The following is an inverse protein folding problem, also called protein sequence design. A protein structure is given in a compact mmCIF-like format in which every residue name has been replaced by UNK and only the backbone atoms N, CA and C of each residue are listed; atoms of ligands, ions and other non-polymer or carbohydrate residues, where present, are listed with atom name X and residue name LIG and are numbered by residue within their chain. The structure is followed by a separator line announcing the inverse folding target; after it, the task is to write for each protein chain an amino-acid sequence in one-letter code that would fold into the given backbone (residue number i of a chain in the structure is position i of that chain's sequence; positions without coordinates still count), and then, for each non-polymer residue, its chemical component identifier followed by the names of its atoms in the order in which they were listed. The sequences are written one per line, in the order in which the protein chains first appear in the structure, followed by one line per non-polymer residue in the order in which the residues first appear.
data_IF_439377763051
#
_entry.id   IF_439377763051
#
_cell.length_a   1.000
_cell.length_b   1.000
_cell.length_c   1.000
_cell.angle_alpha   90.00
_cell.angle_beta   90.00
_cell.angle_gamma   90.00
#
_symmetry.space_group_name_H-M   'P 1'
#
loop_
_entity.id
_entity.type
_entity.pdbx_description
1 polymer ?
#
# COMPACT_ATOMS: atom_id res chain seq x y z
N UNK A 1 13.19 -92.47 -52.89
CA UNK A 1 12.49 -91.80 -51.52
C UNK A 1 13.29 -90.94 -50.92
N UNK A 2 13.26 -89.84 -50.72
CA UNK A 2 12.73 -88.60 -50.55
C UNK A 2 11.95 -88.35 -49.03
N UNK A 3 12.25 -87.68 -48.15
CA UNK A 3 12.82 -86.30 -48.04
C UNK A 3 13.56 -85.86 -46.84
N UNK A 4 14.32 -84.96 -47.00
CA UNK A 4 14.32 -83.53 -46.72
C UNK A 4 13.80 -82.88 -45.19
N UNK A 5 15.11 -82.84 -44.57
CA UNK A 5 15.40 -81.96 -43.52
C UNK A 5 15.46 -80.61 -43.51
N UNK A 6 14.18 -79.65 -43.26
CA UNK A 6 13.73 -78.82 -43.14
C UNK A 6 14.33 -77.91 -42.29
N UNK A 7 15.81 -77.53 -41.93
CA UNK A 7 16.20 -76.60 -40.62
C UNK A 7 15.21 -75.75 -40.89
N UNK A 8 14.38 -75.32 -39.92
CA UNK A 8 13.78 -73.88 -39.82
C UNK A 8 14.35 -73.22 -38.96
N UNK A 9 15.24 -71.79 -39.29
CA UNK A 9 15.96 -71.08 -38.70
C UNK A 9 14.94 -70.11 -37.57
N UNK A 10 14.58 -69.81 -36.72
CA UNK A 10 14.07 -69.40 -35.76
C UNK A 10 14.32 -68.09 -36.06
N UNK A 11 14.25 -67.13 -36.72
CA UNK A 11 14.32 -65.60 -36.91
C UNK A 11 13.64 -64.81 -35.36
N UNK A 12 14.54 -64.89 -34.69
CA UNK A 12 14.04 -63.84 -33.65
C UNK A 12 14.18 -61.96 -33.83
N UNK A 13 13.46 -61.80 -34.20
CA UNK A 13 13.48 -60.68 -34.62
C UNK A 13 13.33 -59.90 -33.25
N UNK A 14 14.92 -58.63 -33.48
CA UNK A 14 15.07 -58.25 -32.38
C UNK A 14 13.83 -56.47 -32.44
N UNK A 15 13.88 -55.98 -30.96
CA UNK A 15 12.69 -55.37 -30.76
C UNK A 15 13.32 -54.08 -31.54
N UNK A 16 12.45 -53.67 -32.63
CA UNK A 16 12.51 -52.37 -33.08
C UNK A 16 12.23 -51.24 -31.45
N UNK A 17 13.37 -50.47 -31.25
CA UNK A 17 12.92 -48.98 -30.02
C UNK A 17 12.74 -48.27 -31.26
N UNK A 18 11.11 -47.91 -30.52
CA UNK A 18 10.40 -46.56 -31.57
C UNK A 18 11.08 -45.47 -31.18
N UNK A 19 12.27 -45.30 -31.91
CA UNK A 19 13.27 -43.72 -32.29
C UNK A 19 11.68 -42.48 -32.41
N UNK A 20 11.86 -41.86 -31.26
CA UNK A 20 10.83 -41.12 -31.04
C UNK A 20 10.67 -39.61 -32.32
N UNK A 21 9.75 -39.56 -33.34
CA UNK A 21 10.43 -38.43 -34.50
C UNK A 21 10.43 -37.06 -34.40
N UNK A 22 12.00 -36.94 -34.72
CA UNK A 22 12.20 -35.79 -34.53
C UNK A 22 11.40 -34.39 -34.88
N UNK A 23 10.50 -34.43 -35.78
CA UNK A 23 9.05 -33.60 -35.93
C UNK A 23 8.47 -33.35 -34.96
N UNK A 24 7.88 -34.38 -34.02
CA UNK A 24 7.17 -34.43 -32.93
C UNK A 24 7.97 -33.24 -31.68
N UNK A 25 9.22 -33.58 -31.68
CA UNK A 25 10.14 -32.87 -30.74
C UNK A 25 10.16 -31.64 -31.09
N UNK A 26 10.38 -31.14 -32.06
CA UNK A 26 10.72 -29.83 -32.83
C UNK A 26 9.13 -29.22 -32.91
N UNK A 27 8.62 -29.93 -33.32
CA UNK A 27 7.06 -29.03 -33.27
C UNK A 27 6.49 -28.83 -32.15
N UNK A 28 6.63 -29.72 -30.92
CA UNK A 28 6.53 -29.06 -28.98
C UNK A 28 7.21 -28.16 -28.91
N UNK A 29 8.35 -27.94 -29.23
CA UNK A 29 9.16 -27.21 -29.12
C UNK A 29 8.93 -25.62 -29.38
N UNK A 30 8.63 -26.13 -30.70
CA UNK A 30 7.98 -24.27 -31.27
C UNK A 30 7.00 -23.93 -30.97
N UNK A 31 5.43 -25.00 -30.53
CA UNK A 31 4.26 -24.05 -29.92
C UNK A 31 5.00 -23.63 -28.27
N UNK A 32 5.38 -24.55 -27.39
CA UNK A 32 6.04 -23.86 -26.32
C UNK A 32 6.68 -22.94 -26.80
N UNK A 33 7.34 -22.11 -27.15
CA UNK A 33 8.05 -20.75 -27.52
C UNK A 33 6.90 -19.92 -28.09
N UNK A 34 6.04 -20.00 -29.00
CA UNK A 34 4.61 -19.66 -29.61
C UNK A 34 4.09 -19.09 -28.20
N UNK A 35 3.37 -20.06 -27.28
CA UNK A 35 2.88 -19.97 -26.17
C UNK A 35 3.60 -18.89 -25.08
N UNK A 36 4.80 -19.15 -24.61
CA UNK A 36 5.73 -18.15 -23.95
C UNK A 36 5.47 -16.93 -24.50
N UNK A 37 6.08 -16.58 -25.90
CA UNK A 37 5.62 -15.58 -26.62
C UNK A 37 4.55 -14.50 -26.37
N UNK A 38 3.63 -15.47 -26.86
CA UNK A 38 2.20 -14.78 -26.19
C UNK A 38 1.64 -14.52 -24.61
N UNK A 39 2.28 -15.67 -23.55
CA UNK A 39 1.98 -15.24 -22.40
C UNK A 39 2.87 -13.51 -21.99
N UNK A 40 4.03 -13.62 -22.47
CA UNK A 40 5.17 -12.51 -22.53
C UNK A 40 4.33 -11.10 -22.81
N UNK A 41 3.86 -11.48 -24.23
CA UNK A 41 3.32 -10.23 -24.77
C UNK A 41 1.81 -9.83 -23.88
N UNK A 42 1.05 -10.84 -23.65
CA UNK A 42 -0.21 -10.29 -23.02
C UNK A 42 0.44 -9.97 -21.40
N UNK A 43 1.57 -10.31 -20.69
CA UNK A 43 1.94 -9.84 -19.44
C UNK A 43 2.36 -8.26 -19.59
N UNK A 44 2.82 -7.70 -20.88
CA UNK A 44 3.00 -6.47 -21.16
C UNK A 44 1.63 -5.67 -21.65
N UNK A 45 0.85 -6.15 -22.22
CA UNK A 45 -0.11 -5.43 -22.12
C UNK A 45 -1.18 -5.01 -20.93
N UNK A 46 -0.88 -6.51 -20.31
CA UNK A 46 -1.57 -5.87 -18.58
C UNK A 46 -0.78 -5.27 -17.77
N UNK A 47 0.56 -5.02 -17.79
CA UNK A 47 1.24 -3.75 -17.07
C UNK A 47 0.95 -2.67 -17.84
N UNK A 48 1.13 -2.36 -19.19
CA UNK A 48 0.71 -0.85 -19.82
C UNK A 48 -0.78 -0.37 -19.52
N UNK A 49 -1.96 -1.22 -19.41
CA UNK A 49 -3.40 -1.08 -19.20
C UNK A 49 -4.10 -1.72 -18.36
N UNK A 50 -3.33 -2.94 -18.10
CA UNK A 50 -4.73 -3.26 -16.57
C UNK A 50 -4.06 -2.60 -15.62
N UNK A 51 -2.57 -2.56 -14.94
CA UNK A 51 -2.48 -1.37 -13.76
C UNK A 51 -3.50 -0.09 -13.93
N UNK A 52 -2.82 0.62 -15.00
CA UNK A 52 -3.42 1.85 -15.33
C UNK A 52 -4.68 2.38 -15.29
N UNK A 53 -5.59 1.37 -15.43
CA UNK A 53 -7.12 0.92 -15.45
C UNK A 53 -7.47 0.58 -13.62
N UNK A 54 -6.67 -0.15 -13.21
CA UNK A 54 -7.29 -0.54 -11.65
C UNK A 54 -7.02 1.06 -11.11
N UNK A 55 -5.81 1.48 -11.42
CA UNK A 55 -5.19 2.81 -10.86
C UNK A 55 -6.42 3.96 -10.69
N UNK A 56 -6.75 3.98 -12.15
CA UNK A 56 -7.89 4.79 -12.47
C UNK A 56 -9.30 5.09 -11.70
N UNK A 57 -9.39 3.17 -11.36
CA UNK A 57 -11.08 2.98 -11.02
C UNK A 57 -10.51 3.46 -9.25
N UNK A 58 -9.13 2.92 -8.74
CA UNK A 58 -8.98 3.48 -7.53
C UNK A 58 -9.00 5.03 -7.14
N UNK A 59 -8.35 5.90 -8.31
CA UNK A 59 -8.68 7.10 -8.01
C UNK A 59 -9.87 7.93 -8.41
N UNK A 60 -10.54 7.36 -8.83
CA UNK A 60 -11.92 7.88 -8.92
C UNK A 60 -12.93 7.85 -7.54
N UNK A 61 -12.78 6.61 -6.99
CA UNK A 61 -13.21 6.06 -5.67
C UNK A 61 -12.33 6.79 -4.76
N UNK A 62 -11.05 7.48 -4.89
CA UNK A 62 -10.25 8.08 -3.59
C UNK A 62 -11.28 9.88 -4.29
N UNK A 63 -10.95 10.10 -5.02
CA UNK A 63 -11.82 11.65 -5.24
C UNK A 63 -12.92 11.79 -4.80
N UNK A 64 -13.93 10.74 -4.93
CA UNK A 64 -15.13 10.69 -3.99
C UNK A 64 -15.36 10.81 -2.59
N UNK A 65 -14.30 9.83 -1.97
CA UNK A 65 -13.61 9.55 -0.66
C UNK A 65 -13.22 11.07 -0.09
N UNK A 66 -12.46 11.61 -0.92
CA UNK A 66 -12.47 13.02 -0.78
C UNK A 66 -12.84 14.08 -0.62
N UNK A 67 -13.70 13.82 -1.28
CA UNK A 67 -15.13 15.21 -2.18
C UNK A 67 -16.11 15.45 -0.63
N UNK A 68 -16.38 13.86 -0.48
CA UNK A 68 -17.40 13.53 0.74
C UNK A 68 -16.42 14.26 2.40
N UNK A 69 -15.60 13.75 2.44
CA UNK A 69 -14.61 14.65 3.72
C UNK A 69 -14.68 16.02 3.68
N UNK A 70 -14.75 16.68 2.92
CA UNK A 70 -14.74 18.04 2.28
C UNK A 70 -15.78 18.58 2.63
N UNK A 71 -16.93 17.76 2.40
CA UNK A 71 -18.61 18.24 2.76
C UNK A 71 -18.43 17.69 4.25
N UNK A 72 -18.24 16.94 4.75
CA UNK A 72 -18.55 16.63 6.34
C UNK A 72 -17.48 17.53 6.97
N UNK A 73 -16.31 17.91 6.61
CA UNK A 73 -15.59 18.95 7.29
C UNK A 73 -16.43 20.35 7.44
N UNK A 74 -16.71 20.77 6.29
CA UNK A 74 -17.75 21.98 6.04
C UNK A 74 -18.70 21.80 6.82
N UNK A 75 -19.42 20.54 7.04
CA UNK A 75 -20.42 20.37 7.59
C UNK A 75 -20.18 20.90 9.11
N UNK A 76 -19.10 19.75 9.86
CA UNK A 76 -18.37 20.30 11.54
C UNK A 76 -18.07 21.77 11.45
N UNK A 77 -17.29 22.62 10.63
CA UNK A 77 -16.81 23.42 10.48
C UNK A 77 -17.95 24.74 11.10
N UNK A 78 -19.56 24.63 10.15
CA UNK A 78 -20.57 25.41 10.34
C UNK A 78 -21.18 25.00 11.92
N UNK A 79 -21.61 23.80 11.95
CA UNK A 79 -21.85 23.31 13.32
C UNK A 79 -21.12 23.87 14.95
N UNK A 80 -19.61 24.01 14.27
CA UNK A 80 -18.74 24.48 14.87
C UNK A 80 -18.77 26.14 15.76
N UNK A 81 -19.42 26.61 14.07
CA UNK A 81 -19.22 27.83 14.06
C UNK A 81 -21.20 28.62 14.70
N UNK A 82 -22.08 27.61 14.26
CA UNK A 82 -23.52 28.03 14.77
C UNK A 82 -23.84 27.47 15.70
N UNK A 83 -23.15 26.72 16.50
CA UNK A 83 -23.18 26.42 17.89
C UNK A 83 -22.01 26.82 18.67
N UNK A 84 -21.38 27.83 19.58
CA UNK A 84 -20.88 27.66 20.32
C UNK A 84 -21.05 26.69 21.00
N UNK A 85 -20.19 25.81 22.39
CA UNK A 85 -20.57 24.73 23.02
C UNK A 85 -21.14 25.81 24.09
N UNK A 86 -21.75 24.79 25.41
CA UNK A 86 -23.04 25.89 26.29
C UNK A 86 -22.00 25.98 27.48
N UNK A 87 -20.51 27.06 27.07
CA UNK A 87 -19.79 27.26 28.85
C UNK A 87 -20.17 28.64 28.91
N UNK A 88 -21.08 29.20 28.06
CA UNK A 88 -21.61 30.85 28.76
C UNK A 88 -22.86 30.69 29.10
N UNK A 89 -23.39 29.51 29.89
CA UNK A 89 -24.92 29.88 30.56
C UNK A 89 -23.62 30.31 32.10
N UNK A 90 -23.32 31.31 32.18
CA UNK A 90 -23.57 31.95 33.37
C UNK A 90 -24.14 32.16 33.97
N UNK A 91 -24.74 32.08 34.98
CA UNK A 91 -25.64 32.14 36.44
C UNK A 91 -26.57 33.81 35.84
N UNK A 92 -27.57 34.40 35.82
CA UNK A 92 -28.40 34.95 36.58
C UNK A 92 -28.96 34.55 37.99
N UNK A 93 -28.31 34.95 39.03
CA UNK A 93 -28.52 35.39 40.41
C UNK A 93 -30.30 35.86 40.38
N UNK A 94 -30.84 34.95 40.75
CA UNK A 94 -31.87 35.57 41.88
C UNK A 94 -32.34 34.78 42.74
N UNK A 95 -32.13 35.41 44.29
CA UNK A 95 -33.36 35.44 45.16
C UNK A 95 -33.25 34.25 46.39
N UNK A 96 -32.77 34.08 47.32
CA UNK A 96 -33.93 33.80 48.44
C UNK A 96 -35.85 33.55 47.98
N UNK A 97 -36.28 32.84 48.05
CA UNK A 97 -37.34 32.82 49.29
C UNK A 97 -37.92 31.23 49.43
N UNK A 98 -37.88 31.06 50.58
CA UNK A 98 -38.22 29.32 51.51
C UNK A 98 -40.04 29.79 51.38
N UNK A 99 -40.12 28.53 50.24
CA UNK A 99 -41.84 27.99 51.01
C UNK A 99 -41.95 26.83 51.39
N UNK A 100 -41.85 26.26 52.14
CA UNK A 100 -42.43 24.22 51.79
C UNK A 100 -43.89 24.15 52.14
N UNK A 101 -44.37 23.65 50.66
CA UNK A 101 -45.97 22.63 50.30
C UNK A 101 -45.42 21.40 50.34
N UNK A 102 -46.20 20.68 50.98
CA UNK A 102 -46.32 19.09 50.59
C UNK A 102 -47.64 19.35 49.15
N UNK A 103 -47.47 18.62 48.57
CA UNK A 103 -49.01 17.49 47.58
C UNK A 103 -48.77 16.41 47.33
N UNK A 104 -48.71 15.05 47.69
CA UNK A 104 -49.08 13.97 47.47
C UNK A 104 -49.79 13.59 46.23
N UNK A 105 -49.36 13.00 45.27
CA UNK A 105 -50.17 11.93 44.30
C UNK A 105 -49.74 10.75 43.54
N UNK A 106 -50.68 10.24 43.39
CA UNK A 106 -50.39 8.88 42.76
C UNK A 106 -50.64 8.53 41.02
N UNK A 107 -50.01 7.82 40.48
CA UNK A 107 -50.30 7.67 39.11
C UNK A 107 -49.52 6.56 38.17
N UNK A 108 -50.02 5.30 38.17
CA UNK A 108 -49.99 3.88 37.62
C UNK A 108 -49.21 4.19 36.11
N UNK A 109 -48.12 3.56 35.35
CA UNK A 109 -48.45 2.49 34.52
C UNK A 109 -47.12 3.27 33.13
N UNK A 110 -46.26 2.25 32.79
CA UNK A 110 -45.77 1.49 31.72
C UNK A 110 -44.93 1.53 30.90
N UNK A 111 -44.59 0.20 30.10
CA UNK A 111 -43.37 0.19 29.58
C UNK A 111 -42.92 0.02 28.55
N UNK A 112 -41.48 0.54 28.79
CA UNK A 112 -40.70 -0.61 27.32
C UNK A 112 -38.76 -0.92 28.25
N UNK A 113 -39.29 -2.03 28.01
CA UNK A 113 -37.94 -2.90 28.56
C UNK A 113 -37.22 -2.35 26.94
N UNK A 114 -36.24 -2.29 26.90
CA UNK A 114 -34.99 -2.41 25.76
C UNK A 114 -33.61 -2.21 26.44
N UNK A 115 -32.67 -3.80 26.25
CA UNK A 115 -31.46 -3.43 26.81
C UNK A 115 -31.05 -2.68 26.13
N UNK A 116 -30.24 -1.33 26.52
CA UNK A 116 -29.43 -0.39 25.94
C UNK A 116 -28.31 -1.31 26.27
N UNK A 117 -27.87 -1.26 25.06
CA UNK A 117 -26.10 -1.88 24.42
C UNK A 117 -25.45 -1.06 25.05
N UNK A 118 -24.30 -0.73 25.90
CA UNK A 118 -23.00 -0.34 26.20
C UNK A 118 -22.90 0.23 25.05
N UNK A 119 -23.03 2.01 24.49
CA UNK A 119 -22.44 2.47 23.74
C UNK A 119 -21.26 3.74 24.19
N UNK A 120 -20.30 2.41 24.06
CA UNK A 120 -18.60 3.10 24.92
C UNK A 120 -18.37 4.16 24.17
N UNK A 121 -18.98 5.49 24.48
CA UNK A 121 -18.59 6.93 23.72
C UNK A 121 -17.32 6.55 24.33
N UNK A 122 -16.40 6.38 23.97
CA UNK A 122 -14.66 6.94 24.56
C UNK A 122 -15.03 8.49 23.73
N UNK A 123 -15.38 9.34 25.03
CA UNK A 123 -15.06 10.71 24.54
C UNK A 123 -13.52 11.26 25.32
N UNK A 124 -12.88 12.23 24.03
CA UNK A 124 -12.03 12.23 24.33
C UNK A 124 -11.44 13.35 24.76
N UNK A 125 -10.39 13.95 25.59
CA UNK A 125 -10.14 15.01 26.15
C UNK A 125 -10.69 16.32 25.82
N UNK A 126 -11.60 17.06 26.26
CA UNK A 126 -12.25 18.07 26.17
C UNK A 126 -13.62 17.85 25.12
N UNK A 127 -14.36 16.55 25.20
CA UNK A 127 -16.05 16.68 24.88
C UNK A 127 -16.10 16.59 23.37
N UNK A 128 -14.90 16.44 22.14
CA UNK A 128 -14.83 17.06 21.20
C UNK A 128 -15.48 15.32 20.42
N UNK A 129 -15.62 15.35 19.18
CA UNK A 129 -16.25 14.25 19.13
C UNK A 129 -15.26 13.55 18.02
N UNK A 130 -15.52 12.19 18.25
CA UNK A 130 -14.24 11.21 17.63
C UNK A 130 -14.19 11.42 16.08
N UNK A 131 -14.73 11.89 15.45
CA UNK A 131 -15.66 11.74 14.41
C UNK A 131 -14.77 12.73 13.12
N UNK A 132 -14.59 13.98 14.04
CA UNK A 132 -13.86 15.19 13.73
C UNK A 132 -12.03 14.85 13.18
N UNK A 133 -11.77 14.17 14.28
CA UNK A 133 -10.13 14.09 14.58
C UNK A 133 -10.17 12.49 13.46
N UNK A 134 -11.17 11.69 12.94
CA UNK A 134 -10.93 11.04 11.50
C UNK A 134 -10.61 11.61 10.55
N UNK A 135 -11.94 12.60 10.22
CA UNK A 135 -11.81 13.95 9.42
C UNK A 135 -10.43 14.48 8.91
N UNK A 136 -9.75 14.67 9.86
CA UNK A 136 -8.22 15.77 10.20
C UNK A 136 -7.24 14.64 10.03
N UNK A 137 -7.60 13.21 10.56
CA UNK A 137 -6.36 12.30 10.23
C UNK A 137 -6.84 11.07 9.88
N UNK A 138 -6.94 10.84 8.47
CA UNK A 138 -7.60 9.55 8.08
C UNK A 138 -6.72 8.54 8.48
N UNK A 139 -7.33 7.31 8.46
CA UNK A 139 -7.08 5.94 8.30
C UNK A 139 -6.19 5.19 7.41
N UNK A 140 -5.60 4.56 7.77
CA UNK A 140 -4.31 3.97 6.31
C UNK A 140 -5.68 3.00 5.24
N UNK A 141 -4.96 4.04 4.12
CA UNK A 141 -5.98 3.27 2.70
C UNK A 141 -6.64 4.48 2.56
N UNK A 142 -7.07 5.56 2.95
CA UNK A 142 -7.92 6.36 3.04
C UNK A 142 -7.62 7.55 1.93
N UNK A 143 -8.04 8.45 1.35
CA UNK A 143 -7.86 9.98 0.85
C UNK A 143 -7.28 10.73 1.63
N UNK A 144 -6.34 11.75 1.49
CA UNK A 144 -5.72 12.77 2.18
C UNK A 144 -5.65 13.81 1.63
N UNK A 145 -5.56 14.00 0.72
CA UNK A 145 -4.99 15.03 0.37
C UNK A 145 -5.25 14.85 -1.65
N UNK A 146 -5.16 16.27 -2.70
CA UNK A 146 -5.05 15.97 -3.83
C UNK A 146 -3.56 16.63 -4.06
N UNK A 147 -2.68 15.93 -5.07
CA UNK A 147 -1.45 15.98 -5.18
C UNK A 147 -1.66 16.67 -6.32
N UNK A 148 -1.19 17.89 -6.64
CA UNK A 148 -0.31 18.85 -8.08
C UNK A 148 0.45 19.28 -8.43
N UNK A 149 1.17 18.71 -9.19
CA UNK A 149 2.35 18.77 -9.57
C UNK A 149 2.70 19.59 -11.21
N UNK A 150 2.63 20.77 -11.41
CA UNK A 150 2.00 21.50 -13.26
C UNK A 150 3.28 20.82 -13.98
N UNK A 151 4.78 21.25 -13.35
CA UNK A 151 5.49 20.56 -14.40
C UNK A 151 6.03 19.36 -14.72
N UNK A 152 5.43 18.25 -14.03
CA UNK A 152 5.40 17.17 -14.56
C UNK A 152 4.02 16.56 -14.45
N UNK A 153 2.70 17.54 -14.84
CA UNK A 153 1.70 17.06 -15.64
C UNK A 153 0.84 15.73 -14.14
N UNK A 154 1.15 15.65 -12.64
CA UNK A 154 0.79 15.33 -11.99
C UNK A 154 -0.47 16.05 -11.14
N UNK A 155 -1.75 15.23 -11.30
CA UNK A 155 -2.88 15.59 -10.78
C UNK A 155 -3.34 14.15 -10.11
N UNK A 156 -3.37 13.83 -9.04
CA UNK A 156 -3.57 12.77 -8.08
C UNK A 156 -4.11 12.68 -6.47
N UNK A 157 -5.30 12.04 -5.92
CA UNK A 157 -5.23 12.06 -5.02
C UNK A 157 -4.36 10.75 -4.15
N UNK A 158 -3.28 11.81 -3.64
CA UNK A 158 -2.48 10.83 -2.22
C UNK A 158 -3.38 10.25 -1.07
N UNK A 159 -2.91 8.77 -0.99
CA UNK A 159 -3.66 7.78 0.26
C UNK A 159 -2.32 7.88 1.47
N UNK A 160 -3.14 7.59 2.76
CA UNK A 160 -2.50 7.26 3.55
C UNK A 160 -1.88 5.69 3.38
N UNK A 161 -0.58 6.02 4.13
CA UNK A 161 0.07 4.67 3.89
C UNK A 161 1.13 4.30 2.72
N UNK A 162 2.10 3.57 2.63
CA UNK A 162 2.76 3.14 1.50
C UNK A 162 3.15 1.68 1.42
N UNK A 163 2.16 1.04 1.67
CA UNK A 163 2.22 -0.24 1.70
C UNK A 163 1.85 -0.67 -0.12
N UNK A 164 2.14 -2.18 -0.70
CA UNK A 164 1.95 -2.23 -2.03
C UNK A 164 0.53 -2.03 -2.30
N UNK A 165 -0.37 -2.10 -1.51
CA UNK A 165 -1.91 -2.08 -1.52
C UNK A 165 -2.74 -0.53 -1.56
N UNK A 166 -1.71 0.56 -1.32
CA UNK A 166 -1.81 1.62 -0.94
C UNK A 166 -1.45 2.21 -2.30
N UNK A 167 -0.10 2.19 -2.44
CA UNK A 167 0.53 2.60 -3.83
C UNK A 167 0.20 2.48 -4.98
N UNK A 168 -0.59 1.14 -5.44
CA UNK A 168 -1.46 0.86 -6.34
C UNK A 168 -2.98 1.59 -6.62
N UNK A 169 -2.94 2.49 -5.67
CA UNK A 169 -4.61 3.24 -5.34
C UNK A 169 -4.11 4.81 -5.83
N UNK A 170 -2.77 5.42 -5.75
CA UNK A 170 -2.16 6.48 -6.07
C UNK A 170 -1.00 6.53 -5.25
N UNK A 171 -0.15 8.26 -5.56
CA UNK A 171 0.83 8.37 -4.59
C UNK A 171 0.61 8.16 -2.96
N UNK A 172 1.85 7.83 -2.31
CA UNK A 172 1.17 7.49 -0.88
C UNK A 172 1.93 8.17 0.05
N UNK A 173 1.22 8.70 1.26
CA UNK A 173 2.00 9.00 2.58
C UNK A 173 2.41 8.56 3.56
N UNK A 174 3.62 8.68 4.06
CA UNK A 174 4.25 8.19 5.12
C UNK A 174 3.58 8.25 6.06
N UNK A 175 2.58 6.95 7.20
CA UNK A 175 1.67 7.43 7.64
C UNK A 175 2.56 8.35 8.98
N UNK A 176 3.92 8.02 9.37
CA UNK A 176 4.88 8.38 10.59
C UNK A 176 5.58 9.53 10.26
N UNK A 177 5.02 10.52 8.97
CA UNK A 177 5.88 11.70 9.12
C UNK A 177 4.13 12.83 9.00
N UNK A 178 4.46 13.66 9.55
CA UNK A 178 3.45 15.19 9.46
C UNK A 178 2.89 14.87 7.93
N UNK A 179 1.25 15.25 8.45
CA UNK A 179 0.78 15.54 7.32
C UNK A 179 1.04 16.62 6.26
N UNK A 180 1.04 16.80 5.14
CA UNK A 180 0.95 18.11 4.28
C UNK A 180 0.24 19.13 4.50
N UNK A 181 1.32 20.72 4.76
CA UNK A 181 0.71 21.51 5.75
C UNK A 181 0.88 21.93 7.40
N UNK A 182 1.26 20.34 8.02
CA UNK A 182 1.96 20.53 9.02
C UNK A 182 3.04 21.09 9.34
N UNK A 183 3.83 21.19 10.60
CA UNK A 183 4.46 21.62 10.49
C UNK A 183 5.54 20.22 10.46
N UNK A 184 7.05 20.32 10.18
CA UNK A 184 7.98 19.49 9.69
C UNK A 184 8.07 19.19 8.13
N UNK A 185 8.38 17.51 8.29
CA UNK A 185 9.14 16.89 7.06
C UNK A 185 7.89 15.94 6.66
N UNK A 186 6.73 16.52 5.58
CA UNK A 186 5.72 15.37 5.48
C UNK A 186 5.90 14.84 4.50
N UNK A 187 6.16 13.65 3.85
CA UNK A 187 6.78 12.46 3.02
C UNK A 187 5.60 11.95 2.17
N UNK A 188 5.64 11.76 1.04
CA UNK A 188 5.29 11.34 -0.01
C UNK A 188 6.08 10.16 -1.03
N UNK A 189 5.70 8.81 -0.87
CA UNK A 189 6.20 7.84 -1.92
C UNK A 189 5.07 7.78 -3.51
N UNK A 190 5.57 7.35 -4.61
CA UNK A 190 5.20 7.45 -5.71
C UNK A 190 5.70 6.16 -6.64
N UNK A 191 5.21 5.26 -7.28
CA UNK A 191 5.56 4.21 -8.21
C UNK A 191 6.26 5.12 -9.54
N UNK A 192 7.43 4.82 -10.24
CA UNK A 192 8.07 5.70 -11.43
C UNK A 192 7.34 4.99 -12.32
N UNK A 193 6.94 3.71 -12.37
CA UNK A 193 7.29 3.10 -13.77
C UNK A 193 5.91 2.68 -14.03
N UNK A 194 4.44 1.95 -13.11
CA UNK A 194 3.65 1.14 -12.55
C UNK A 194 2.66 2.13 -12.75
N UNK A 195 1.51 1.33 -12.12
CA UNK A 195 -0.03 2.36 -11.49
C UNK A 195 -0.58 3.74 -11.75
N UNK A 196 -0.29 4.14 -13.37
CA UNK A 196 -0.29 5.22 -13.55
C UNK A 196 1.04 6.27 -13.46
N UNK A 197 1.80 5.56 -12.85
CA UNK A 197 3.23 6.47 -12.58
C UNK A 197 3.65 7.56 -12.36
N UNK A 198 2.88 8.20 -11.00
CA UNK A 198 2.90 9.44 -10.53
C UNK A 198 4.41 10.43 -10.66
N UNK A 199 5.39 9.96 -10.44
CA UNK A 199 6.59 9.79 -10.13
C UNK A 199 7.26 9.52 -11.70
N UNK A 200 6.99 9.50 -12.45
CA UNK A 200 7.56 8.81 -13.65
C UNK A 200 8.58 10.27 -13.98
N UNK A 201 8.32 10.99 -13.86
CA UNK A 201 9.15 12.38 -14.78
C UNK A 201 9.17 13.30 -13.26
N UNK A 202 10.06 12.46 -12.17
CA UNK A 202 10.03 13.52 -10.62
C UNK A 202 11.32 14.48 -11.13
N UNK A 203 12.47 13.76 -11.75
CA UNK A 203 13.65 13.74 -12.37
C UNK A 203 14.03 15.11 -12.85
N UNK A 204 12.48 15.43 -13.76
CA UNK A 204 12.56 16.56 -14.36
C UNK A 204 12.41 17.93 -13.63
N UNK A 205 11.93 17.29 -12.55
CA UNK A 205 11.79 18.88 -11.24
C UNK A 205 13.07 19.35 -11.04
N UNK A 206 12.58 21.25 -11.10
CA UNK A 206 13.93 21.90 -10.91
C UNK A 206 13.67 22.55 -9.60
N UNK A 207 14.25 23.75 -9.03
CA UNK A 207 14.74 24.43 -7.86
C UNK A 207 13.27 25.40 -8.30
N UNK A 208 12.30 25.72 -7.29
CA UNK A 208 11.36 27.05 -8.06
C UNK A 208 10.11 26.12 -8.34
N UNK A 209 9.94 25.16 -8.93
CA UNK A 209 9.15 24.57 -9.34
C UNK A 209 7.82 24.14 -8.05
N UNK A 210 6.47 24.69 -8.52
CA UNK A 210 5.30 24.63 -7.64
C UNK A 210 4.70 23.55 -7.02
N UNK A 211 4.24 22.71 -5.92
CA UNK A 211 3.84 21.79 -5.60
C UNK A 211 2.70 22.27 -4.75
N UNK A 212 1.56 21.36 -5.00
CA UNK A 212 0.44 21.71 -4.73
C UNK A 212 -0.48 20.66 -3.38
N UNK A 213 -0.59 20.43 -2.70
CA UNK A 213 -1.36 19.49 -1.48
C UNK A 213 -2.47 19.98 -1.06
N UNK A 214 -3.76 19.72 -1.39
CA UNK A 214 -5.33 20.07 -0.88
C UNK A 214 -5.64 18.68 -0.32
N UNK A 215 -5.66 19.71 1.08
CA UNK A 215 -6.39 18.23 1.90
C UNK A 215 -7.59 18.94 2.63
N UNK A 216 -8.40 18.36 3.80
CA UNK A 216 -9.43 19.04 4.37
C UNK A 216 -9.15 20.81 5.02
N UNK A 217 -7.75 20.10 5.41
CA UNK A 217 -7.07 21.17 6.54
C UNK A 217 -7.02 22.38 5.98
N UNK A 218 -7.04 21.99 4.24
CA UNK A 218 -6.54 23.35 3.45
C UNK A 218 -5.61 23.20 2.05
N UNK A 219 -5.24 24.28 1.46
CA UNK A 219 -4.21 24.37 0.18
C UNK A 219 -2.55 24.93 0.96
N UNK A 220 -2.42 23.86 0.57
CA UNK A 220 -0.60 24.26 0.98
C UNK A 220 0.54 23.99 -0.58
N UNK A 221 1.06 25.46 -0.74
CA UNK A 221 1.98 25.10 -2.07
C UNK A 221 3.25 25.02 -1.04
N UNK A 222 3.79 23.93 -1.46
CA UNK A 222 5.42 23.78 -1.89
C UNK A 222 5.95 24.39 -2.84
N UNK A 223 7.40 24.93 -2.80
CA UNK A 223 8.46 25.01 -3.52
C UNK A 223 9.65 23.92 -3.86
N UNK A 224 10.04 23.24 -5.01
CA UNK A 224 11.56 22.91 -4.60
C UNK A 224 12.19 23.46 -4.26
N UNK A 225 13.15 22.77 -3.78
CA UNK A 225 14.87 23.33 -2.99
C UNK A 225 15.85 23.27 -3.94
N UNK A 226 16.69 23.87 -3.93
CA UNK A 226 18.13 22.92 -4.20
C UNK A 226 18.54 21.83 -3.51
N UNK A 227 18.96 20.85 -4.14
CA UNK A 227 18.99 19.49 -3.65
C UNK A 227 20.12 19.52 -2.70
N UNK A 228 21.23 20.27 -2.96
CA UNK A 228 22.40 20.77 -2.18
C UNK A 228 22.32 21.41 -0.69
N UNK A 229 21.21 22.46 -1.36
CA UNK A 229 20.82 22.83 0.19
C UNK A 229 20.08 22.07 1.08
N UNK A 230 19.10 21.90 0.57
CA UNK A 230 17.90 20.97 1.14
C UNK A 230 18.50 19.72 1.67
N UNK A 231 19.40 19.09 1.47
CA UNK A 231 20.49 17.93 2.50
C UNK A 231 21.96 18.06 2.73
N UNK A 232 22.13 19.12 2.99
CA UNK A 232 23.23 20.29 3.56
C UNK A 232 24.20 19.29 4.20
N UNK A 233 23.60 18.63 5.03
CA UNK A 233 23.98 18.04 6.41
C UNK A 233 24.59 16.41 6.10
N UNK A 234 23.65 15.99 4.80
CA UNK A 234 24.01 14.20 4.43
C UNK A 234 24.51 14.05 3.01
N UNK A 235 25.43 15.02 2.42
CA UNK A 235 25.74 15.33 1.11
C UNK A 235 26.57 13.75 1.01
N UNK A 236 27.37 13.70 2.25
CA UNK A 236 28.24 12.18 2.00
C UNK A 236 27.60 11.12 2.28
N UNK A 237 26.40 10.63 1.92
CA UNK A 237 25.41 10.05 2.02
C UNK A 237 24.84 9.83 0.60
N UNK A 238 24.98 10.87 -0.54
CA UNK A 238 24.36 10.97 -1.17
C UNK A 238 25.12 10.46 -2.84
N UNK A 239 24.35 9.42 -3.47
CA UNK A 239 25.12 8.94 -4.66
C UNK A 239 25.59 10.00 -5.50
N UNK A 240 24.40 10.67 -5.92
CA UNK A 240 24.37 11.36 -7.16
C UNK A 240 23.20 12.99 -6.91
N UNK A 241 23.90 13.97 -7.56
CA UNK A 241 22.47 15.07 -7.66
C UNK A 241 22.19 15.02 -8.84
N UNK A 242 20.74 15.47 -9.19
CA UNK A 242 20.47 16.05 -10.65
C UNK A 242 20.17 17.52 -9.98
N UNK A 243 19.20 18.51 -11.19
CA UNK A 243 19.13 19.92 -10.89
C UNK A 243 18.30 19.95 -9.49
N UNK A 244 17.15 19.26 -9.43
CA UNK A 244 16.51 19.30 -8.46
C UNK A 244 16.08 18.19 -7.53
N UNK A 245 16.59 17.58 -7.57
CA UNK A 245 16.27 16.10 -7.02
C UNK A 245 18.06 15.32 -6.44
N UNK A 246 18.51 14.33 -5.46
CA UNK A 246 19.03 13.57 -4.95
C UNK A 246 19.21 11.99 -5.60
N UNK A 247 19.76 11.37 -5.64
CA UNK A 247 19.94 9.37 -5.97
C UNK A 247 20.51 8.93 -4.58
N UNK A 248 19.74 8.23 -3.67
CA UNK A 248 19.81 7.64 -2.26
C UNK A 248 19.91 6.27 -2.02
N UNK A 249 20.49 5.38 -1.48
CA UNK A 249 20.07 3.88 -1.02
C UNK A 249 18.93 3.98 -0.63
N UNK A 250 18.47 2.91 -1.25
CA UNK A 250 17.13 2.47 -0.45
C UNK A 250 17.07 2.86 1.07
N UNK A 251 17.96 2.09 2.02
CA UNK A 251 18.43 2.12 3.25
C UNK A 251 17.98 3.88 3.85
N UNK A 252 18.08 4.65 3.12
CA UNK A 252 18.19 6.26 3.48
C UNK A 252 17.37 6.79 4.14
N UNK A 253 16.89 6.14 5.28
CA UNK A 253 15.62 6.38 6.11
C UNK A 253 15.73 8.13 6.55
N UNK A 254 16.67 8.50 6.72
CA UNK A 254 17.19 9.77 7.01
C UNK A 254 16.31 10.75 6.02
N UNK A 255 16.12 10.55 5.02
CA UNK A 255 15.10 11.57 4.36
C UNK A 255 13.78 11.79 4.64
N UNK A 256 13.17 10.94 5.47
CA UNK A 256 11.87 11.44 6.26
C UNK A 256 11.99 11.88 7.81
N UNK A 257 13.21 12.25 8.19
CA UNK A 257 13.39 12.97 9.50
C UNK A 257 12.66 14.41 9.25
N UNK A 258 13.24 14.95 10.40
CA UNK A 258 12.54 16.11 10.77
C UNK A 258 13.96 17.14 10.36
N UNK A 259 13.81 17.67 9.84
CA UNK A 259 14.94 18.91 9.30
C UNK A 259 15.24 20.36 9.31
N UNK A 260 14.04 20.41 11.04
CA UNK A 260 13.61 22.13 11.44
C UNK A 260 13.15 22.85 10.39
N UNK A 261 12.91 22.79 9.60
CA UNK A 261 11.88 23.21 8.44
C UNK A 261 10.85 22.60 8.21
N UNK A 262 9.79 23.05 7.49
CA UNK A 262 8.51 23.03 6.92
C UNK A 262 8.70 22.25 5.79
N UNK A 263 8.62 21.32 5.26
CA UNK A 263 9.13 20.76 3.88
C UNK A 263 8.59 19.28 3.46
N UNK A 264 8.12 19.46 2.42
CA UNK A 264 7.38 17.93 1.46
C UNK A 264 8.66 17.39 0.69
N UNK A 265 8.79 16.03 1.31
CA UNK A 265 9.75 15.13 0.58
C UNK A 265 8.88 13.98 -0.33
N UNK A 266 9.37 14.01 -1.49
CA UNK A 266 8.63 13.16 -2.66
C UNK A 266 9.82 11.79 -3.07
N UNK A 267 9.13 11.01 -2.32
CA UNK A 267 10.09 9.73 -3.17
C UNK A 267 9.90 8.33 -4.07
N UNK A 268 10.55 7.64 -4.99
CA UNK A 268 10.32 7.09 -5.78
C UNK A 268 11.52 6.33 -6.02
N UNK A 269 11.44 5.47 -6.80
CA UNK A 269 12.59 3.94 -7.16
C UNK A 269 13.54 4.64 -8.19
N UNK A 270 15.06 4.47 -8.43
CA UNK A 270 15.36 4.84 -9.17
C UNK A 270 16.76 3.91 -9.34
N UNK A 271 17.15 3.58 -10.87
CA UNK A 271 16.64 4.24 -12.29
C UNK A 271 15.10 3.68 -12.80
N UNK A 272 14.69 4.35 -13.33
CA UNK A 272 13.45 3.80 -14.18
C UNK A 272 13.55 2.14 -14.31
N UNK A 273 12.60 1.03 -14.73
CA UNK A 273 12.55 -0.22 -14.59
C UNK A 273 13.48 -0.82 -13.57
N UNK A 274 13.58 -0.24 -11.92
CA UNK A 274 14.81 -0.82 -11.33
C UNK A 274 14.74 -0.22 -9.96
N UNK A 275 14.68 -0.71 -8.69
CA UNK A 275 14.38 -0.48 -7.00
C UNK A 275 15.78 -0.30 -6.84
N UNK A 276 16.71 0.01 -7.01
CA UNK A 276 18.29 0.03 -6.95
C UNK A 276 17.95 1.02 -5.81
N UNK A 277 18.00 2.22 -5.98
CA UNK A 277 18.20 3.57 -5.40
C UNK A 277 16.75 4.25 -5.10
N UNK A 278 16.99 5.02 -4.44
CA UNK A 278 15.59 6.11 -4.41
C UNK A 278 16.32 7.33 -5.05
N UNK A 279 15.08 8.08 -6.07
CA UNK A 279 15.17 9.89 -6.43
C UNK A 279 14.30 10.23 -5.10
N UNK A 280 14.92 11.36 -4.63
CA UNK A 280 14.42 12.24 -3.73
C UNK A 280 14.34 13.47 -3.95
N UNK A 281 13.20 14.22 -3.70
CA UNK A 281 12.77 15.56 -4.00
C UNK A 281 12.34 16.31 -2.99
N UNK A 282 13.19 17.51 -2.50
CA UNK A 282 12.12 18.12 -1.05
C UNK A 282 12.23 19.32 -1.64
N UNK A 283 10.65 19.82 -1.11
CA UNK A 283 10.06 21.05 -1.63
C UNK A 283 9.96 21.72 -0.46
N UNK A 284 10.28 22.91 0.17
CA UNK A 284 9.84 24.14 1.40
C UNK A 284 8.45 24.82 1.05
N UNK A 285 7.68 24.77 2.20
CA UNK A 285 6.77 25.14 2.53
C UNK A 285 6.22 26.81 2.23
N UNK A 286 5.67 26.92 1.19
CA UNK A 286 5.66 28.76 1.01
C UNK A 286 4.44 29.29 1.38
N UNK A 287 3.37 28.84 1.95
CA UNK A 287 1.84 29.24 2.50
C UNK A 287 2.15 29.12 4.20
N UNK A 288 1.32 29.31 4.65
CA UNK A 288 1.39 29.38 6.05
C UNK A 288 1.20 27.79 6.75
N UNK A 289 2.00 27.28 7.64
CA UNK A 289 1.77 26.38 8.42
C UNK A 289 0.05 26.34 8.90
N UNK A 290 -0.66 24.76 9.01
CA UNK A 290 -1.73 24.72 9.51
C UNK A 290 -1.84 24.73 11.19
N UNK A 291 -2.31 26.25 11.50
CA UNK A 291 -2.57 26.76 12.59
C UNK A 291 -3.66 25.71 13.40
N UNK A 292 -3.13 24.73 14.20
CA UNK A 292 -3.67 22.81 14.72
C UNK A 292 -4.10 23.79 16.46
N UNK A 293 -5.13 23.80 16.81
CA UNK A 293 -5.44 24.18 17.94
C UNK A 293 -4.17 23.24 18.86
N UNK A 294 -4.04 23.77 19.90
CA UNK A 294 -3.17 22.26 21.01
C UNK A 294 -4.13 21.07 21.36
N UNK A 295 -5.41 21.19 21.94
CA UNK A 295 -5.82 19.98 22.02
C UNK A 295 -6.23 18.62 20.84
N UNK A 296 -5.73 19.45 19.54
CA UNK A 296 -5.88 18.82 18.17
C UNK A 296 -4.25 18.10 18.43
N UNK A 297 -3.50 18.74 18.39
CA UNK A 297 -1.73 18.14 18.34
C UNK A 297 -1.61 17.21 19.97
N UNK A 298 -2.46 17.93 20.84
CA UNK A 298 -2.49 15.90 21.76
C UNK A 298 -2.99 15.14 21.18
N UNK A 299 -3.96 15.23 21.19
CA UNK A 299 -4.99 14.00 20.41
C UNK A 299 -4.54 13.23 19.05
N UNK A 300 -3.73 14.09 18.63
CA UNK A 300 -2.68 13.34 17.33
C UNK A 300 -1.52 12.42 18.26
N UNK A 301 -1.17 13.38 18.65
CA UNK A 301 0.94 12.42 19.45
C UNK A 301 -0.36 11.50 20.52
N UNK A 302 -1.08 11.39 20.92
CA UNK A 302 -1.92 10.34 22.05
C UNK A 302 -2.34 8.90 20.26
N UNK A 303 -2.94 9.22 19.55
CA UNK A 303 -3.08 8.64 18.57
C UNK A 303 -1.83 7.57 17.85
N UNK A 304 -0.51 8.78 17.90
CA UNK A 304 0.16 7.92 17.04
C UNK A 304 0.94 7.23 17.79
N UNK A 305 0.98 8.02 19.67
CA UNK A 305 1.62 6.58 20.33
C UNK A 305 1.02 5.01 20.67
N UNK A 306 -0.58 5.39 20.70
CA UNK A 306 -1.39 4.38 20.53
C UNK A 306 -0.96 3.12 19.45
N UNK A 307 -0.88 3.87 18.60
CA UNK A 307 -0.92 2.93 17.10
C UNK A 307 0.77 2.10 17.16
N UNK A 308 1.88 3.02 17.90
CA UNK A 308 2.80 2.39 18.39
C UNK A 308 2.83 1.34 19.27
N UNK A 309 2.04 1.36 20.21
CA UNK A 309 1.82 0.34 21.49
C UNK A 309 1.19 -0.79 20.75
N UNK A 310 0.12 -0.73 20.31
CA UNK A 310 -0.79 -1.67 19.29
C UNK A 310 0.40 -2.82 18.28
N UNK A 311 1.02 -2.25 18.20
CA UNK A 311 2.35 -2.75 16.87
C UNK A 311 3.14 -3.29 17.17
N UNK A 312 3.44 -3.09 18.46
CA UNK A 312 4.45 -3.70 19.71
C UNK A 312 3.96 -5.19 20.27
N UNK A 313 2.43 -4.87 20.78
CA UNK A 313 1.49 -6.06 20.84
C UNK A 313 1.57 -7.34 20.24
N UNK A 314 1.50 -6.71 18.72
CA UNK A 314 1.36 -7.54 17.88
C UNK A 314 2.39 -8.38 16.88
N UNK A 315 3.72 -8.13 17.97
CA UNK A 315 4.58 -8.94 17.43
C UNK A 315 4.36 -10.72 18.05
N UNK A 316 4.04 -11.82 17.08
CA UNK A 316 3.61 -12.88 17.47
C UNK A 316 5.50 -13.35 18.47
N UNK A 317 5.08 -12.85 19.83
CA UNK A 317 6.19 -14.01 20.92
C UNK A 317 6.69 -14.91 20.52
N UNK A 318 7.50 -15.78 19.93
CA UNK A 318 7.96 -17.50 19.39
C UNK A 318 8.88 -17.49 20.54
N UNK A 319 8.06 -17.80 21.72
CA UNK A 319 8.34 -18.62 22.75
C UNK A 319 8.57 -20.30 22.43
N UNK A 320 9.22 -20.92 21.80
CA UNK A 320 9.19 -22.31 21.85
C UNK A 320 10.94 -22.68 22.52
N UNK A 321 11.12 -23.29 23.66
CA UNK A 321 12.43 -23.14 24.17
C UNK A 321 12.55 -25.07 24.08
N UNK A 322 13.91 -25.51 23.03
CA UNK A 322 14.44 -26.47 23.95
C UNK A 322 15.69 -26.92 23.33
N UNK A 323 16.75 -26.55 24.36
CA UNK A 323 18.20 -27.38 24.16
C UNK A 323 19.23 -27.07 22.92
N UNK A 324 20.15 -26.33 23.54
CA UNK A 324 21.45 -26.95 24.07
C UNK A 324 22.61 -26.42 24.57
N UNK A 325 23.11 -26.75 25.65
CA UNK A 325 24.26 -25.79 26.14
C UNK A 325 25.93 -26.48 25.16
N UNK A 326 26.81 -25.47 25.08
CA UNK A 326 27.87 -25.45 25.56
C UNK A 326 28.48 -23.73 25.72
N UNK A 327 29.17 -23.77 27.17
CA UNK A 327 30.07 -23.17 27.67
C UNK A 327 30.74 -22.14 26.91
N UNK A 328 31.47 -20.91 27.11
CA UNK A 328 32.31 -20.63 27.49
C UNK A 328 32.83 -18.76 27.56
N UNK A 329 32.92 -18.74 29.02
CA UNK A 329 34.18 -17.73 29.43
C UNK A 329 33.73 -16.44 29.20
N UNK A 330 32.90 -15.72 29.96
CA UNK A 330 33.89 -14.95 30.58
C UNK A 330 34.89 -13.33 30.55
N UNK A 331 34.00 -11.88 29.99
CA UNK A 331 34.97 -10.93 30.17
C UNK A 331 34.19 -9.48 31.12
N UNK A 332 34.85 -9.90 32.34
CA UNK A 332 33.92 -8.70 32.93
C UNK A 332 34.84 -7.40 32.48
N UNK A 333 33.18 -6.12 32.23
CA UNK A 333 34.29 -4.76 32.29
C UNK A 333 32.81 -3.90 32.79
N UNK A 334 32.86 -3.57 34.18
CA UNK A 334 31.91 -2.80 34.38
C UNK A 334 31.73 -1.50 33.73
N UNK A 335 30.15 -0.95 33.83
CA UNK A 335 29.77 0.29 32.94
C UNK A 335 28.13 0.71 33.48
N UNK A 336 28.01 1.65 34.02
CA UNK A 336 27.28 2.73 35.30
C UNK A 336 25.81 1.97 34.65
N UNK A 337 24.98 2.23 35.82
CA UNK A 337 23.34 2.00 35.95
C UNK A 337 23.14 3.01 35.58
N UNK A 338 22.69 4.04 34.44
CA UNK A 338 22.05 4.82 33.98
C UNK A 338 21.86 5.03 32.73
N UNK A 339 21.56 4.15 31.68
CA UNK A 339 21.35 3.74 30.39
C UNK A 339 20.15 3.27 30.24
N UNK A 340 19.02 3.78 30.41
CA UNK A 340 17.80 2.88 29.52
C UNK A 340 18.13 3.26 27.89
N UNK A 341 19.18 2.31 27.20
CA UNK A 341 19.21 2.61 25.76
C UNK A 341 17.22 2.03 25.23
N UNK A 342 16.65 2.89 24.98
CA UNK A 342 15.32 2.30 24.44
C UNK A 342 16.20 1.24 23.20
N UNK A 343 15.19 0.35 23.18
CA UNK A 343 15.24 -0.26 21.58
C UNK A 343 15.45 0.57 20.75
N UNK A 344 16.21 -0.04 19.20
CA UNK A 344 16.22 0.45 18.20
C UNK A 344 14.98 0.68 17.55
N UNK A 345 14.37 2.04 17.48
CA UNK A 345 13.63 2.17 16.34
C UNK A 345 13.57 1.75 14.84
N UNK A 346 12.90 0.88 14.89
CA UNK A 346 13.69 0.64 13.17
C UNK A 346 13.36 1.73 12.34
N UNK A 347 14.47 2.31 12.02
CA UNK A 347 14.60 3.54 10.89
C UNK A 347 13.50 3.24 10.02
N UNK A 348 12.55 4.22 10.04
CA UNK A 348 12.04 4.40 8.40
C UNK A 348 11.91 3.90 7.30
N UNK A 349 11.73 3.00 6.35
CA UNK A 349 12.20 2.22 5.00
C UNK A 349 11.80 2.66 4.45
N UNK A 350 12.48 3.11 3.17
CA UNK A 350 12.09 3.90 2.09
C UNK A 350 11.93 2.44 1.26
N UNK A 351 11.80 1.01 1.30
CA UNK A 351 11.65 -0.34 0.77
C UNK A 351 10.19 -0.10 0.92
N UNK A 352 9.28 0.19 2.19
CA UNK A 352 8.03 -0.48 2.38
C UNK A 352 7.35 0.23 0.64
N UNK A 353 6.75 -0.90 0.23
CA UNK A 353 5.61 -1.23 -0.73
C UNK A 353 6.26 -1.11 -2.11
N UNK A 354 7.67 -0.25 -2.02
CA UNK A 354 8.02 -0.25 -3.45
C UNK A 354 9.23 -1.28 -4.03
N UNK A 355 9.57 -1.78 -3.27
CA UNK A 355 10.44 -3.13 -3.61
C UNK A 355 9.20 -4.48 -4.09
N UNK A 356 7.98 -4.74 -3.91
CA UNK A 356 7.40 -5.63 -4.17
C UNK A 356 7.05 -6.42 -3.22
N UNK A 357 6.02 -6.96 -3.37
CA UNK A 357 6.00 -8.40 -2.35
C UNK A 357 6.61 -10.17 -2.87
N UNK A 358 7.56 -10.45 -2.48
CA UNK A 358 8.60 -11.56 -3.35
C UNK A 358 7.62 -12.68 -2.81
N UNK A 359 6.90 -12.68 -1.89
CA UNK A 359 6.06 -14.15 -1.55
C UNK A 359 4.84 -14.49 -1.97
N UNK A 360 4.64 -13.38 -2.66
CA UNK A 360 3.82 -13.30 -4.04
C UNK A 360 4.18 -14.25 -5.51
N UNK A 361 5.33 -14.64 -5.60
CA UNK A 361 5.81 -15.40 -6.45
C UNK A 361 5.63 -16.89 -6.58
N UNK A 362 5.34 -17.81 -5.27
CA UNK A 362 4.85 -18.67 -5.01
C UNK A 362 3.50 -19.03 -5.53
N UNK A 363 2.33 -18.16 -5.33
CA UNK A 363 1.41 -18.36 -5.79
C UNK A 363 1.19 -18.10 -7.39
N UNK A 364 2.26 -17.25 -7.80
CA UNK A 364 1.87 -16.52 -8.96
C UNK A 364 2.30 -18.09 -9.78
N UNK A 365 3.44 -19.14 -9.00
CA UNK A 365 3.36 -19.93 -10.32
C UNK A 365 2.20 -21.26 -10.16
N UNK A 366 1.76 -21.27 -9.01
CA UNK A 366 0.88 -22.32 -8.77
C UNK A 366 -0.26 -21.60 -9.74
N UNK A 367 -0.89 -20.52 -9.54
CA UNK A 367 -2.15 -20.12 -10.42
C UNK A 367 -1.52 -20.01 -11.98
N UNK A 368 -0.62 -19.71 -12.57
CA UNK A 368 0.22 -20.67 -14.30
C UNK A 368 0.35 -21.98 -14.19
N UNK A 369 0.19 -22.71 -13.40
CA UNK A 369 0.33 -24.26 -13.15
C UNK A 369 -0.91 -24.49 -13.56
N UNK A 370 -1.85 -23.87 -12.67
CA UNK A 370 -3.36 -24.50 -12.57
C UNK A 370 -3.93 -23.81 -14.29
N UNK A 371 -3.80 -23.09 -14.16
CA UNK A 371 -4.21 -22.23 -15.82
C UNK A 371 -3.54 -23.38 -17.02
N UNK A 372 -2.31 -23.68 -16.68
CA UNK A 372 -2.09 -24.44 -17.58
C UNK A 372 -3.03 -26.18 -18.25
N UNK A 373 -3.13 -26.59 -16.35
CA UNK A 373 -3.51 -27.70 -16.57
C UNK A 373 -5.34 -27.84 -16.85
N UNK A 374 -6.14 -26.62 -16.60
CA UNK A 374 -7.25 -26.51 -17.26
C UNK A 374 -7.57 -26.17 -18.87
N UNK A 375 -6.70 -25.75 -19.20
CA UNK A 375 -6.06 -25.79 -20.84
C UNK A 375 -6.27 -27.29 -21.12
N UNK A 376 -4.95 -27.79 -20.72
CA UNK A 376 -5.02 -29.00 -21.08
C UNK A 376 -6.05 -29.78 -20.32
N UNK A 377 -6.94 -29.73 -19.73
CA UNK A 377 -7.75 -30.98 -19.26
C UNK A 377 -8.99 -30.67 -20.39
N UNK A 378 -9.45 -29.43 -20.31
CA UNK A 378 -10.62 -29.37 -21.67
C UNK A 378 -10.06 -30.18 -23.20
N UNK A 379 -8.97 -29.08 -23.07
CA UNK A 379 -8.34 -29.98 -24.68
C UNK A 379 -8.51 -31.59 -25.12
N UNK A 380 -7.77 -32.20 -23.68
CA UNK A 380 -8.28 -33.74 -23.81
C UNK A 380 -9.78 -34.33 -23.58
N UNK A 381 -10.92 -33.60 -22.78
CA UNK A 381 -12.26 -33.72 -22.46
C UNK A 381 -12.57 -33.62 -23.89
N UNK A 382 -12.25 -32.29 -25.02
CA UNK A 382 -13.10 -32.31 -25.81
C UNK A 382 -12.62 -33.12 -26.89
N UNK A 383 -11.46 -33.33 -26.62
CA UNK A 383 -10.73 -34.63 -28.08
C UNK A 383 -11.83 -36.22 -27.58
N UNK A 384 -11.97 -36.79 -26.27
CA UNK A 384 -12.73 -38.00 -26.04
C UNK A 384 -14.11 -37.97 -25.84
N UNK A 385 -14.74 -36.79 -26.30
CA UNK A 385 -16.08 -37.12 -25.71
C UNK A 385 -17.11 -36.36 -26.97
N UNK A 386 -16.12 -35.94 -28.15
CA UNK A 386 -17.48 -34.58 -29.16
C UNK A 386 -17.05 -35.18 -30.25
N UNK A 387 -18.43 -35.46 -30.99
CA UNK A 387 -18.41 -35.72 -32.28
C UNK A 387 -18.69 -35.19 -33.18
N UNK A 388 -18.98 -33.61 -33.21
CA UNK A 388 -19.27 -32.53 -34.09
C UNK A 388 -18.28 -31.42 -33.68
N UNK A 389 -17.51 -30.55 -34.95
CA UNK A 389 -16.86 -29.77 -34.76
C UNK A 389 -16.95 -28.52 -33.71
N UNK A 390 -18.35 -28.61 -33.66
CA UNK A 390 -18.79 -27.22 -32.42
C UNK A 390 -18.92 -28.04 -31.37
N UNK A 391 -19.19 -28.99 -30.44
CA UNK A 391 -19.18 -29.55 -29.51
C UNK A 391 -17.52 -29.63 -29.32
N UNK A 392 -16.39 -29.52 -30.22
CA UNK A 392 -15.37 -29.77 -29.61
C UNK A 392 -14.81 -28.19 -29.42
N UNK A 393 -15.44 -27.15 -30.15
CA UNK A 393 -14.90 -25.60 -29.71
C UNK A 393 -15.70 -25.40 -28.40
N UNK A 394 -16.55 -25.86 -28.06
CA UNK A 394 -17.40 -25.71 -27.22
C UNK A 394 -16.50 -26.03 -26.14
N UNK A 395 -16.04 -27.57 -25.57
CA UNK A 395 -15.69 -27.91 -24.64
C UNK A 395 -13.90 -27.18 -24.86
N UNK A 396 -13.71 -26.81 -25.49
CA UNK A 396 -12.21 -25.61 -25.72
C UNK A 396 -12.29 -24.57 -24.80
N UNK A 397 -13.51 -23.97 -24.58
CA UNK A 397 -13.95 -22.77 -24.41
C UNK A 397 -14.42 -22.70 -23.23
N UNK A 398 -14.89 -24.10 -22.19
CA UNK A 398 -15.10 -24.45 -20.82
C UNK A 398 -13.49 -24.49 -20.26
N UNK A 399 -12.63 -25.19 -21.09
CA UNK A 399 -11.30 -25.17 -20.41
C UNK A 399 -10.26 -23.88 -20.25
N UNK A 400 -10.76 -22.89 -22.00
CA UNK A 400 -10.20 -21.44 -21.65
C UNK A 400 -10.63 -20.78 -20.63
N UNK A 401 -11.59 -20.42 -20.37
CA UNK A 401 -12.25 -19.51 -19.50
C UNK A 401 -11.40 -19.45 -17.74
N UNK A 402 -11.80 -20.88 -17.46
CA UNK A 402 -10.79 -20.97 -16.40
C UNK A 402 -9.03 -20.33 -16.08
N UNK A 403 -8.38 -20.89 -17.22
CA UNK A 403 -7.37 -20.77 -17.96
C UNK A 403 -7.16 -19.27 -17.98
N UNK A 404 -7.63 -18.70 -18.55
CA UNK A 404 -7.54 -17.21 -18.19
C UNK A 404 -7.77 -16.84 -16.85
N UNK A 405 -8.48 -16.90 -16.43
CA UNK A 405 -8.83 -16.25 -14.98
C UNK A 405 -7.50 -17.12 -14.00
N UNK A 406 -6.69 -18.05 -14.09
CA UNK A 406 -5.96 -18.40 -13.83
C UNK A 406 -4.58 -17.28 -13.98
N UNK A 407 -4.49 -17.27 -15.33
CA UNK A 407 -3.47 -16.65 -15.82
C UNK A 407 -3.67 -15.08 -15.28
N UNK A 408 -4.73 -14.38 -15.34
CA UNK A 408 -5.51 -13.06 -14.47
C UNK A 408 -4.75 -13.40 -13.33
N UNK A 409 -5.19 -14.16 -12.52
CA UNK A 409 -4.55 -13.90 -10.88
C UNK A 409 -2.95 -14.27 -11.16
N UNK A 410 -2.41 -15.31 -11.37
CA UNK A 410 -1.20 -15.17 -12.22
C UNK A 410 -0.27 -13.95 -12.08
N UNK A 411 -0.66 -13.26 -13.61
CA UNK A 411 -0.36 -11.87 -13.42
C UNK A 411 -0.45 -10.54 -12.45
N UNK A 412 -1.66 -10.73 -11.40
CA UNK A 412 -2.19 -9.79 -10.45
C UNK A 412 -0.74 -10.31 -9.19
N UNK A 413 -0.33 -11.23 -9.17
CA UNK A 413 0.73 -11.79 -8.24
C UNK A 413 1.94 -11.71 -8.96
N UNK A 414 2.14 -12.31 -10.27
CA UNK A 414 3.48 -11.25 -10.51
C UNK A 414 3.94 -9.65 -10.29
N UNK A 415 3.17 -9.14 -10.45
CA UNK A 415 2.99 -7.69 -10.52
C UNK A 415 3.24 -6.93 -9.03
N UNK A 416 2.31 -7.72 -8.13
CA UNK A 416 2.55 -7.48 -6.56
C UNK A 416 4.48 -7.60 -6.07
N UNK A 417 4.64 -8.52 -6.95
CA UNK A 417 6.14 -9.53 -6.75
C UNK A 417 7.18 -8.47 -7.18
N UNK A 418 6.75 -7.61 -8.36
CA UNK A 418 7.63 -6.77 -9.21
C UNK A 418 7.93 -5.46 -8.31
N UNK A 419 9.01 -4.72 -8.45
CA UNK A 419 9.62 -3.83 -8.14
C UNK A 419 8.50 -2.60 -8.72
N UNK A 420 8.29 -1.43 -7.86
CA UNK A 420 7.94 -0.38 -8.36
C UNK A 420 8.57 0.63 -9.69
N UNK A 421 9.52 0.22 -9.51
CA UNK A 421 10.87 0.77 -10.64
C UNK A 421 10.61 1.12 -11.62
#
# INVERSE_FOLDING_TARGET
MTADETLKTDERTAPVVPTPRLSIVLGNIGRALILGGIITFLFVGFQLWGTDIHEAQSQDDLRTDLDERFDAAADVLDELLTNPSPEDADEPDEAIEDDARAVDDIGDADDTGVPLLPTTSSTLPGGHDPDVLALLFPEEGDAIARLEIPSIEVDKITVRGVLVADLRKGPGHYSQTPLPGNSGNASIAGHRTTYGAPFNRIDELVPGDEITVTSVQGEFTYRVMDPVVAYADHLEQIDAVGDGHIIVQPTAGWVLENFGDDRLTLTACHPKLSSRQRIIVAAELVTEVVALPEWVIEAQAERENKTLIIADETQPSTEDSTEAATDQSGIDTGLDPDVIEAPPSRAPDLDEGLNGERDAIPGATMWMLAGVAFWYAGGWFGRSKANRRASRLALRLVGLAPAILCLWFSFEMIDRALPAG
#
